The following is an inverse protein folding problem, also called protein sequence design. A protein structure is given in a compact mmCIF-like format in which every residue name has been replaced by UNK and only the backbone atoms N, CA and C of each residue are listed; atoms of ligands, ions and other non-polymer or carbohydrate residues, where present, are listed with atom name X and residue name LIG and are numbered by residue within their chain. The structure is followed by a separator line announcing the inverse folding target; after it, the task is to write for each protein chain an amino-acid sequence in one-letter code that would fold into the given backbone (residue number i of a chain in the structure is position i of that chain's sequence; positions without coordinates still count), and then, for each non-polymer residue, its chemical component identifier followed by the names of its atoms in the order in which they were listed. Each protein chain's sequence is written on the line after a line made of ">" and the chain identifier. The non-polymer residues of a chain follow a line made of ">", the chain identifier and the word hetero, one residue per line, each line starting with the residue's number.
data_IF_082135794908
#
_entry.id   IF_082135794908
#
_cell.length_a   1.000
_cell.length_b   1.000
_cell.length_c   1.000
_cell.angle_alpha   90.00
_cell.angle_beta   90.00
_cell.angle_gamma   90.00
#
_symmetry.space_group_name_H-M   'P 1'
#
loop_
_entity.id
_entity.type
_entity.pdbx_description
1 polymer ?
#
# COMPACT_ATOMS: atom_id res chain seq x y z
N UNK A 1 10.60 23.87 18.54
CA UNK A 1 10.70 23.84 17.04
C UNK A 1 10.03 22.89 16.36
N UNK A 2 8.53 23.11 17.11
CA UNK A 2 7.76 21.33 16.39
C UNK A 2 6.89 21.58 15.19
N UNK A 3 7.33 22.34 14.11
CA UNK A 3 6.71 22.29 12.97
C UNK A 3 7.71 21.01 11.82
N UNK A 4 8.76 20.57 12.00
CA UNK A 4 9.34 19.59 11.03
C UNK A 4 9.03 18.72 11.38
N UNK A 5 8.17 17.67 11.42
CA UNK A 5 7.49 16.68 11.65
C UNK A 5 6.73 16.37 9.86
N UNK A 6 7.30 15.22 9.10
CA UNK A 6 6.90 15.31 7.89
C UNK A 6 5.01 14.32 8.07
N UNK A 7 4.53 15.77 8.47
CA UNK A 7 2.88 15.37 9.14
C UNK A 7 2.36 16.53 8.62
N UNK A 8 2.53 17.83 7.34
CA UNK A 8 1.58 18.67 7.60
C UNK A 8 0.67 17.98 6.76
N UNK A 9 -1.03 19.28 6.56
CA UNK A 9 -2.14 18.93 5.80
C UNK A 9 -1.93 19.09 4.13
N UNK A 10 -0.34 19.50 3.83
CA UNK A 10 -0.43 19.22 2.23
C UNK A 10 0.25 18.04 1.71
N UNK A 11 1.36 17.60 2.41
CA UNK A 11 1.99 15.90 2.19
C UNK A 11 1.00 15.10 2.12
N UNK A 12 0.01 15.08 3.15
CA UNK A 12 -1.04 14.10 3.26
C UNK A 12 -2.28 13.85 2.11
N UNK A 13 -2.96 15.20 1.85
CA UNK A 13 -3.92 15.63 0.50
C UNK A 13 -2.63 15.23 -0.17
N UNK A 14 -1.92 15.76 -0.54
CA UNK A 14 -0.84 15.27 -1.73
C UNK A 14 -0.90 13.84 -2.04
N UNK A 15 -0.36 13.19 -0.63
CA UNK A 15 -0.27 11.26 -0.59
C UNK A 15 -1.85 10.67 -0.74
N UNK A 16 -3.20 11.34 -0.80
CA UNK A 16 -3.76 10.74 -0.54
C UNK A 16 -4.66 10.79 -1.98
N UNK A 17 -4.92 12.26 -2.39
CA UNK A 17 -4.74 12.02 -4.05
C UNK A 17 -4.09 11.81 -5.27
N UNK A 18 -2.59 11.72 -4.77
CA UNK A 18 -2.21 10.38 -5.90
C UNK A 18 -2.06 9.13 -5.60
N UNK A 19 -2.15 8.31 -4.52
CA UNK A 19 -2.72 7.27 -4.38
C UNK A 19 -4.41 6.90 -5.04
N UNK A 20 -5.12 7.43 -5.04
CA UNK A 20 -6.59 7.78 -5.50
C UNK A 20 -6.09 7.84 -7.33
N UNK A 21 -5.18 8.54 -7.60
CA UNK A 21 -5.22 8.74 -9.12
C UNK A 21 -4.62 7.89 -9.65
N UNK A 22 -3.45 6.93 -8.92
CA UNK A 22 -2.33 6.25 -9.51
C UNK A 22 -3.73 4.70 -9.09
N UNK A 23 -4.08 4.43 -8.14
CA UNK A 23 -5.01 3.19 -8.62
C UNK A 23 -5.56 3.45 -10.14
N UNK A 24 -6.71 4.76 -9.69
CA UNK A 24 -7.75 4.45 -10.68
C UNK A 24 -7.18 4.32 -12.12
N UNK A 25 -5.72 5.48 -12.31
CA UNK A 25 -5.05 5.09 -13.55
C UNK A 25 -4.33 3.29 -14.10
N UNK A 26 -3.88 2.64 -12.94
CA UNK A 26 -3.76 1.65 -12.83
C UNK A 26 -4.59 0.49 -13.57
N UNK A 27 -6.12 0.89 -12.52
CA UNK A 27 -7.38 -0.08 -13.75
C UNK A 27 -7.31 0.35 -15.00
N UNK A 28 -7.41 1.83 -15.74
CA UNK A 28 -7.71 2.05 -16.98
C UNK A 28 -6.78 1.03 -17.74
N UNK A 29 -5.54 1.22 -17.02
CA UNK A 29 -4.58 0.59 -17.90
C UNK A 29 -4.97 -0.77 -18.18
N UNK A 30 -4.90 -1.54 -16.85
CA UNK A 30 -5.87 -2.89 -16.78
C UNK A 30 -6.43 -3.05 -17.35
N UNK A 31 -7.55 -2.50 -18.03
CA UNK A 31 -8.94 -2.64 -18.79
C UNK A 31 -8.26 -2.73 -20.16
N UNK A 32 -7.50 -1.56 -20.35
CA UNK A 32 -7.08 -1.11 -21.94
C UNK A 32 -5.72 -1.68 -23.12
N UNK A 33 -5.02 -2.54 -22.08
CA UNK A 33 -3.55 -2.57 -22.35
C UNK A 33 -3.41 -3.96 -21.80
N UNK A 34 -4.11 -4.68 -20.70
CA UNK A 34 -3.77 -5.73 -20.34
C UNK A 34 -4.76 -7.03 -20.58
N UNK A 35 -5.94 -6.28 -20.35
CA UNK A 35 -7.38 -6.89 -21.12
C UNK A 35 -7.83 -6.79 -22.46
N UNK A 36 -7.07 -5.53 -23.18
CA UNK A 36 -8.01 -5.61 -24.14
C UNK A 36 -9.18 -4.88 -24.72
N UNK A 37 -9.72 -4.52 -23.66
CA UNK A 37 -11.52 -4.36 -23.27
C UNK A 37 -11.35 -2.89 -23.97
N UNK A 38 -12.45 -3.01 -25.58
CA UNK A 38 -12.98 -1.92 -26.28
C UNK A 38 -13.99 -1.11 -25.29
N UNK A 39 -13.64 0.32 -25.80
CA UNK A 39 -14.25 1.76 -25.08
C UNK A 39 -15.54 1.33 -24.76
N UNK A 40 -16.78 0.22 -25.71
CA UNK A 40 -17.74 0.58 -25.33
C UNK A 40 -18.20 -0.30 -23.93
N UNK A 41 -17.23 -1.36 -23.74
CA UNK A 41 -17.31 -2.08 -22.98
C UNK A 41 -16.21 -1.61 -21.81
N UNK A 42 -15.79 -0.34 -21.29
CA UNK A 42 -15.12 0.21 -20.54
C UNK A 42 -15.70 0.50 -18.93
N UNK A 43 -15.33 -0.67 -17.69
CA UNK A 43 -16.16 -0.52 -17.01
C UNK A 43 -15.60 1.11 -15.65
N UNK A 44 -16.09 1.62 -16.04
CA UNK A 44 -16.11 3.24 -15.46
C UNK A 44 -16.38 2.62 -13.61
N UNK A 45 -17.11 1.70 -13.07
CA UNK A 45 -17.83 1.71 -12.14
C UNK A 45 -16.81 1.32 -11.45
N UNK A 46 -15.50 0.15 -12.34
CA UNK A 46 -14.39 -0.78 -11.43
C UNK A 46 -13.35 0.72 -11.20
N UNK A 47 -13.34 1.51 -11.94
CA UNK A 47 -12.20 2.40 -11.98
C UNK A 47 -12.46 3.40 -10.84
N UNK A 48 -13.86 3.06 -10.44
CA UNK A 48 -14.35 4.51 -9.29
C UNK A 48 -14.00 3.70 -8.22
N UNK A 49 -14.13 2.48 -7.68
CA UNK A 49 -13.69 1.34 -7.09
C UNK A 49 -12.59 1.38 -6.46
N UNK A 50 -11.61 1.26 -7.52
CA UNK A 50 -9.97 1.53 -7.57
C UNK A 50 -9.67 3.24 -7.11
N UNK A 51 -10.03 4.05 -7.62
CA UNK A 51 -10.20 5.09 -6.84
C UNK A 51 -9.95 5.26 -5.33
N UNK A 52 -11.43 4.75 -5.36
CA UNK A 52 -12.18 5.26 -3.93
C UNK A 52 -10.99 3.68 -2.92
N UNK A 53 -11.22 2.77 -3.27
CA UNK A 53 -9.58 1.97 -2.51
C UNK A 53 -8.14 3.04 -2.44
N UNK A 54 -7.39 3.31 -3.32
CA UNK A 54 -6.72 4.25 -3.16
C UNK A 54 -7.16 5.73 -2.75
N UNK A 55 -7.98 6.16 -2.76
CA UNK A 55 -8.43 7.60 -1.17
C UNK A 55 -8.25 6.89 -0.36
N UNK A 56 -9.13 5.86 0.46
CA UNK A 56 -9.52 5.34 1.60
C UNK A 56 -8.69 5.25 2.57
N UNK A 57 -8.34 4.43 2.02
CA UNK A 57 -7.00 2.79 2.28
C UNK A 57 -5.79 3.07 1.89
N UNK A 58 -5.45 3.47 1.05
CA UNK A 58 -3.85 3.62 0.66
C UNK A 58 -3.59 5.12 1.34
N UNK A 59 -4.67 6.06 0.73
CA UNK A 59 -4.74 7.17 1.48
C UNK A 59 -4.21 7.70 2.71
N UNK A 60 -5.75 6.60 3.45
CA UNK A 60 -5.34 7.01 4.56
C UNK A 60 -5.31 6.14 5.83
N UNK A 61 -5.04 4.63 5.74
CA UNK A 61 -5.31 3.48 6.07
C UNK A 61 -3.54 3.79 5.84
N UNK A 62 -3.01 3.59 5.37
CA UNK A 62 -1.73 3.10 4.73
C UNK A 62 -1.15 4.21 4.96
N UNK A 63 -1.51 5.45 4.83
CA UNK A 63 -0.69 6.40 5.66
C UNK A 63 -0.37 6.13 7.10
N UNK A 64 -1.30 6.40 7.51
CA UNK A 64 -1.58 5.94 9.26
C UNK A 64 -0.10 5.17 9.83
N UNK A 65 -0.37 4.25 9.26
CA UNK A 65 0.21 2.85 9.58
C UNK A 65 1.92 3.43 8.88
N UNK A 66 2.24 3.97 8.04
CA UNK A 66 3.77 4.53 7.21
C UNK A 66 4.03 5.73 7.57
N UNK A 67 3.63 6.45 7.82
CA UNK A 67 3.67 7.43 8.09
C UNK A 67 3.54 7.87 9.81
N UNK A 68 2.89 7.59 10.75
CA UNK A 68 2.45 7.61 12.30
C UNK A 68 2.97 6.68 12.90
N UNK A 69 2.41 5.25 12.45
CA UNK A 69 3.27 3.76 13.52
C UNK A 69 4.34 3.44 13.04
N UNK A 70 4.45 3.27 12.08
CA UNK A 70 6.04 2.62 11.83
C UNK A 70 7.45 3.24 12.49
N UNK A 71 7.62 4.91 12.30
CA UNK A 71 8.45 5.97 13.02
C UNK A 71 8.24 5.37 14.49
N UNK A 72 6.91 5.06 15.32
CA UNK A 72 7.20 4.94 16.74
C UNK A 72 7.34 3.55 16.80
N UNK A 73 7.07 2.60 15.89
CA UNK A 73 7.39 1.24 16.31
C UNK A 73 8.65 0.72 16.04
N UNK A 74 9.70 1.63 15.33
CA UNK A 74 10.87 1.30 14.58
C UNK A 74 11.84 2.99 14.22
N UNK A 75 11.94 3.82 15.64
CA UNK A 75 12.20 5.09 15.46
C UNK A 75 13.94 4.82 15.01
N UNK A 76 14.41 3.55 15.04
CA UNK A 76 15.85 3.65 14.02
C UNK A 76 15.53 3.69 12.88
N UNK A 77 14.78 3.45 12.09
CA UNK A 77 14.61 3.26 10.48
C UNK A 77 14.89 4.90 10.09
N UNK A 78 14.75 5.68 10.50
CA UNK A 78 15.55 7.00 10.08
C UNK A 78 16.71 7.22 9.83
N UNK A 79 17.54 6.84 11.33
CA UNK A 79 19.02 6.75 11.16
C UNK A 79 19.21 5.95 9.84
N UNK A 80 18.46 4.58 10.07
CA UNK A 80 19.45 4.07 8.97
C UNK A 80 19.19 4.06 7.41
N UNK A 81 17.64 4.45 7.25
CA UNK A 81 17.60 5.16 5.94
C UNK A 81 18.75 6.13 5.24
N UNK A 82 18.97 6.87 6.17
CA UNK A 82 20.16 7.67 6.11
C UNK A 82 21.83 7.16 5.74
N UNK A 83 21.86 6.44 5.97
CA UNK A 83 23.50 5.51 5.94
C UNK A 83 23.62 5.03 4.62
N UNK A 84 24.74 5.56 4.64
CA UNK A 84 25.43 4.73 2.81
C UNK A 84 25.64 3.03 3.02
N UNK A 85 25.34 2.57 2.33
CA UNK A 85 24.98 1.39 1.80
C UNK A 85 25.47 0.50 2.41
N UNK A 86 27.49 0.85 2.36
CA UNK A 86 28.51 0.05 3.07
C UNK A 86 27.88 0.14 4.90
N UNK A 87 27.79 0.77 5.54
CA UNK A 87 27.35 0.89 6.43
C UNK A 87 25.96 0.73 6.52
N UNK A 88 24.93 0.37 6.15
CA UNK A 88 23.54 -0.47 6.32
C UNK A 88 24.03 -2.18 6.31
N UNK A 89 25.05 -2.42 5.78
CA UNK A 89 25.11 -3.97 5.68
C UNK A 89 26.25 -4.08 6.90
N UNK A 90 26.69 -3.35 8.17
CA UNK A 90 26.90 -3.47 9.11
C UNK A 90 26.00 -2.96 10.27
N UNK A 91 25.08 -2.47 10.18
CA UNK A 91 23.98 -2.07 10.97
C UNK A 91 22.46 -3.45 11.27
N UNK A 92 22.88 -4.27 12.14
CA UNK A 92 21.48 -5.24 12.31
C UNK A 92 20.88 -4.46 12.93
N UNK A 93 20.76 -3.28 13.74
CA UNK A 93 19.73 -2.94 14.35
C UNK A 93 18.31 -2.35 13.45
N UNK A 94 19.42 -1.53 12.33
CA UNK A 94 18.38 -0.87 10.79
C UNK A 94 17.77 -2.12 10.37
N UNK A 95 18.76 -3.29 9.83
CA UNK A 95 18.58 -4.15 9.10
C UNK A 95 17.14 -5.15 9.81
N UNK A 96 17.15 -5.39 11.03
CA UNK A 96 15.96 -5.79 11.95
C UNK A 96 14.38 -4.91 11.74
N UNK A 97 14.88 -3.64 11.66
CA UNK A 97 14.06 -2.54 12.01
C UNK A 97 13.25 -2.37 10.39
N UNK A 98 13.92 -2.87 9.35
CA UNK A 98 13.73 -2.68 7.74
C UNK A 98 13.02 -4.68 7.94
N UNK A 99 13.06 -5.28 8.29
CA UNK A 99 12.30 -6.73 8.31
C UNK A 99 11.46 -6.64 9.34
N UNK A 100 11.10 -5.74 10.95
CA UNK A 100 9.92 -5.94 11.03
C UNK A 100 8.84 -5.06 10.39
N UNK A 101 9.47 -4.09 9.92
CA UNK A 101 8.09 -3.04 9.25
C UNK A 101 7.91 -4.16 7.66
N UNK A 102 8.24 -4.53 7.06
CA UNK A 102 8.24 -5.46 6.15
C UNK A 102 7.53 -7.14 6.45
N UNK A 103 7.53 -7.17 7.67
CA UNK A 103 6.52 -8.27 8.78
C UNK A 103 5.33 -7.91 9.07
N UNK A 104 5.65 -6.71 9.20
CA UNK A 104 3.84 -5.97 9.85
C UNK A 104 3.23 -5.81 8.36
N UNK A 105 4.27 -5.20 7.73
CA UNK A 105 3.15 -5.23 6.24
C UNK A 105 2.93 -5.87 5.09
N UNK A 106 3.72 -6.96 5.31
CA UNK A 106 3.44 -8.03 4.16
C UNK A 106 2.89 -9.45 5.19
N UNK A 107 2.83 -9.44 6.15
CA UNK A 107 2.46 -10.45 7.03
C UNK A 107 1.14 -10.01 7.66
N UNK A 108 1.41 -9.19 8.21
CA UNK A 108 -0.14 -8.75 8.62
C UNK A 108 -0.93 -7.53 7.80
N UNK A 109 -0.30 -6.84 7.71
CA UNK A 109 -1.87 -5.63 7.31
C UNK A 109 -2.00 -6.04 5.79
N UNK A 110 -1.15 -6.62 4.18
CA UNK A 110 -2.24 -6.84 3.56
C UNK A 110 -2.45 -7.87 3.32
N UNK A 111 -2.38 -9.15 4.31
CA UNK A 111 -3.06 -10.32 4.14
C UNK A 111 -4.29 -10.17 4.94
N UNK A 112 -3.99 -9.54 5.37
CA UNK A 112 -5.33 -9.71 6.92
C UNK A 112 -5.97 -8.24 6.98
N UNK A 113 -5.62 -7.23 6.23
CA UNK A 113 -7.02 -5.98 6.29
C UNK A 113 -7.00 -5.74 4.74
N UNK A 114 -5.24 -5.10 4.15
CA UNK A 114 -5.67 -4.24 3.02
C UNK A 114 -6.47 -5.74 1.64
N UNK A 115 -6.10 -6.72 1.35
CA UNK A 115 -6.53 -7.10 0.64
C UNK A 115 -8.07 -7.71 0.94
N UNK A 116 -8.57 -8.49 2.22
CA UNK A 116 -10.18 -8.07 2.24
C UNK A 116 -10.93 -6.51 2.42
N UNK A 117 -10.22 -5.80 2.40
CA UNK A 117 -10.78 -4.63 2.51
C UNK A 117 -10.98 -4.44 0.61
N UNK A 118 -9.99 -4.50 0.22
CA UNK A 118 -10.52 -4.24 -1.20
C UNK A 118 -11.35 -5.30 -1.84
N UNK A 119 -11.39 -6.77 -1.50
CA UNK A 119 -12.61 -7.68 -1.82
C UNK A 119 -13.72 -6.95 -1.56
N UNK A 120 -13.92 -6.34 -0.57
CA UNK A 120 -15.29 -5.98 0.03
C UNK A 120 -15.44 -4.67 0.01
N UNK A 121 -15.08 -3.67 -1.12
CA UNK A 121 -15.36 -2.22 -1.69
C UNK A 121 -15.89 -2.78 -3.31
N UNK A 122 -14.80 -3.61 -3.26
CA UNK A 122 -15.18 -4.14 -5.54
C UNK A 122 -16.45 -5.14 -4.77
N UNK A 123 -16.73 -5.56 -3.87
CA UNK A 123 -18.39 -6.32 -4.11
C UNK A 123 -19.54 -5.87 -3.52
N UNK A 124 -19.44 -4.82 -2.60
CA UNK A 124 -20.09 -3.48 -2.26
C UNK A 124 -20.08 -2.88 -3.97
N UNK A 125 -19.09 -2.78 -4.11
CA UNK A 125 -19.43 -1.89 -5.82
C UNK A 125 -20.25 -2.99 -6.37
N UNK A 126 -20.00 -3.98 -6.54
CA UNK A 126 -20.95 -4.82 -7.22
C UNK A 126 -22.02 -5.49 -7.29
N UNK A 127 -22.99 -4.70 -5.76
CA UNK A 127 -23.70 -4.99 -5.06
C UNK A 127 -23.74 -6.43 -4.34
N UNK A 128 -22.82 -6.81 -3.99
CA UNK A 128 -22.60 -7.89 -3.37
C UNK A 128 -22.56 -7.37 -1.69
N UNK A 129 -23.25 -8.12 -0.63
CA UNK A 129 -23.22 -8.26 0.61
C UNK A 129 -21.79 -8.46 0.89
N UNK A 130 -21.25 -7.90 2.19
CA UNK A 130 -19.77 -8.02 2.80
C UNK A 130 -19.11 -9.56 2.88
N UNK A 131 -20.60 -9.95 3.95
CA UNK A 131 -20.29 -11.77 4.03
C UNK A 131 -20.11 -12.54 2.73
N UNK A 132 -20.55 -11.68 1.49
CA UNK A 132 -20.34 -12.30 0.51
C UNK A 132 -19.18 -12.43 -0.58
N UNK A 133 -18.79 -10.98 -0.24
CA UNK A 133 -17.45 -10.15 -0.59
C UNK A 133 -16.27 -10.94 0.08
N UNK A 134 -16.16 -11.34 1.36
CA UNK A 134 -15.44 -11.75 2.07
C UNK A 134 -15.20 -13.62 1.66
N UNK A 135 -16.29 -14.07 1.32
CA UNK A 135 -16.41 -15.37 1.09
C UNK A 135 -15.73 -15.69 -0.25
N UNK A 136 -15.67 -14.66 -1.15
CA UNK A 136 -15.16 -14.66 -2.41
C UNK A 136 -13.35 -14.20 -2.14
N UNK A 137 -13.15 -13.72 -1.23
CA UNK A 137 -11.67 -13.28 -0.48
C UNK A 137 -10.97 -14.28 -0.60
N UNK A 138 -11.97 -15.20 0.08
CA UNK A 138 -11.53 -16.19 0.97
C UNK A 138 -10.75 -17.53 -0.12
N UNK A 139 -11.55 -17.31 -1.47
CA UNK A 139 -11.25 -18.32 -2.37
C UNK A 139 -10.59 -18.29 -3.05
N UNK A 140 -10.00 -16.96 -3.43
CA UNK A 140 -8.23 -16.52 -3.95
C UNK A 140 -7.64 -15.80 -2.96
N UNK A 141 -7.45 -15.85 -1.60
CA UNK A 141 -6.61 -14.78 -0.81
C UNK A 141 -5.58 -15.20 -0.98
N UNK A 142 -5.15 -16.73 -1.24
CA UNK A 142 -3.42 -17.20 -1.00
C UNK A 142 -3.17 -16.86 -2.65
N UNK A 143 -3.66 -16.58 -3.52
CA UNK A 143 -2.89 -16.00 -5.03
C UNK A 143 -2.69 -14.94 -4.79
N UNK A 144 -3.40 -13.95 -4.26
CA UNK A 144 -3.75 -12.56 -4.13
C UNK A 144 -3.08 -12.03 -3.37
N UNK A 145 -2.43 -12.95 -2.00
CA UNK A 145 -1.24 -12.47 -1.44
C UNK A 145 0.18 -12.90 -2.14
N UNK A 146 -0.09 -14.43 -2.78
CA UNK A 146 1.73 -14.51 -3.34
C UNK A 146 2.01 -13.37 -4.43
N UNK A 147 0.84 -13.11 -5.32
CA UNK A 147 0.86 -12.32 -6.14
C UNK A 147 1.56 -10.79 -5.98
N UNK A 148 0.61 -10.16 -4.46
CA UNK A 148 1.06 -8.90 -4.08
C UNK A 148 2.75 -9.33 -3.75
N UNK A 149 3.11 -10.71 -2.75
CA UNK A 149 4.21 -10.53 -2.23
C UNK A 149 5.03 -10.32 -3.31
N UNK A 150 5.11 -11.38 -4.54
CA UNK A 150 5.71 -11.40 -5.71
C UNK A 150 6.21 -9.80 -6.08
N UNK A 151 5.55 -8.41 -5.95
CA UNK A 151 6.16 -7.24 -6.33
C UNK A 151 6.24 -6.61 -5.09
N UNK A 152 6.12 -6.71 -4.01
CA UNK A 152 5.60 -6.04 -2.85
C UNK A 152 6.49 -5.81 -1.52
N UNK A 153 7.47 -7.73 -1.42
CA UNK A 153 8.32 -8.10 -0.85
C UNK A 153 9.56 -7.17 -1.58
N UNK A 154 10.09 -7.48 -2.72
CA UNK A 154 11.41 -6.75 -3.32
C UNK A 154 11.52 -5.29 -2.76
N UNK A 155 10.11 -4.42 -3.71
CA UNK A 155 9.74 -3.39 -3.98
C UNK A 155 10.04 -2.81 -2.16
N UNK A 156 9.52 -3.52 -1.00
CA UNK A 156 9.57 -3.07 0.47
C UNK A 156 10.57 -2.85 1.07
N UNK A 157 11.26 -4.10 0.77
CA UNK A 157 12.43 -4.27 1.46
C UNK A 157 13.83 -2.58 0.48
N UNK A 158 13.32 -2.36 -0.54
CA UNK A 158 13.91 -1.25 -1.31
C UNK A 158 13.57 0.05 -0.79
N UNK A 159 12.01 0.17 -0.41
CA UNK A 159 11.09 1.25 0.12
C UNK A 159 11.84 1.21 1.89
N UNK A 160 11.78 0.56 2.95
CA UNK A 160 12.13 0.83 3.81
C UNK A 160 13.56 0.40 3.78
N UNK A 161 14.24 0.13 3.17
CA UNK A 161 16.02 0.25 3.56
C UNK A 161 16.39 1.37 2.74
N UNK A 162 15.96 2.21 2.37
CA UNK A 162 16.64 3.07 1.19
C UNK A 162 15.83 4.30 1.33
N UNK A 163 14.53 4.33 1.28
CA UNK A 163 13.98 5.59 0.37
C UNK A 163 13.86 6.33 2.38
N UNK A 164 14.03 8.11 2.06
CA UNK A 164 13.86 8.69 3.21
C UNK A 164 12.49 8.94 3.70
N UNK A 165 12.20 8.64 4.75
CA UNK A 165 10.42 8.81 5.70
C UNK A 165 9.71 9.49 4.89
N UNK A 166 10.07 10.86 4.46
CA UNK A 166 9.56 11.73 4.04
C UNK A 166 8.88 11.45 2.43
N UNK A 167 9.34 10.49 1.74
CA UNK A 167 9.29 10.09 0.73
C UNK A 167 8.33 8.40 0.68
N UNK A 168 8.47 8.32 1.61
CA UNK A 168 7.41 6.72 1.82
C UNK A 168 6.04 6.66 1.28
#
# INVERSE_FOLDING_TARGET
>A
SMLSGAGGAAPFLFGVGLTSIKTALADVWTQRVVEHRPLENFDLRRVSIFALYGLLYLGVVQYALWAVLFPRLFPSATAFAALPFAAKLRDGAGQRAVLGQLAIDQGLHWPFAAIPAFHVMKGLGERRSVLASLRSCRAVWLSDVKACWAVWIPAGLINFGFMPIALR
#
